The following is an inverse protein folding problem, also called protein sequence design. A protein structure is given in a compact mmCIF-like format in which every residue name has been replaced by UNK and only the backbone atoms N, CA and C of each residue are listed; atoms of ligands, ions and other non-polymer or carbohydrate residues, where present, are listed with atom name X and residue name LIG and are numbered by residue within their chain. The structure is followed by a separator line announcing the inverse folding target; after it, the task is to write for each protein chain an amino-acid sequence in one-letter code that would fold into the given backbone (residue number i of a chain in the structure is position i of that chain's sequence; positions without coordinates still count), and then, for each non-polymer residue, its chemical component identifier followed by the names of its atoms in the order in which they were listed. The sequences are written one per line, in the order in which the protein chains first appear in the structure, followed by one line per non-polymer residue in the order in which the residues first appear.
data_IF_581192601894
#
_entry.id   IF_581192601894
#
_cell.length_a   1.000
_cell.length_b   1.000
_cell.length_c   1.000
_cell.angle_alpha   90.00
_cell.angle_beta   90.00
_cell.angle_gamma   90.00
#
_symmetry.space_group_name_H-M   'P 1'
#
loop_
_entity.id
_entity.type
_entity.pdbx_description
1 polymer ?
#
# COMPACT_ATOMS: atom_id res chain seq x y z
N UNK A 1 -14.40 0.49 8.83
CA UNK A 1 -14.07 0.32 7.52
C UNK A 1 -15.37 -0.25 6.90
N UNK A 2 -15.03 0.63 5.76
CA UNK A 2 -16.19 0.83 4.92
C UNK A 2 -16.45 -0.78 3.84
N UNK A 3 -17.45 -0.73 3.03
CA UNK A 3 -17.65 -1.69 1.96
C UNK A 3 -16.23 -1.95 1.02
N UNK A 4 -15.95 -3.40 1.12
CA UNK A 4 -14.36 -3.76 0.84
C UNK A 4 -15.06 -3.98 -0.62
N UNK A 5 -14.74 -3.42 -1.64
CA UNK A 5 -14.50 -3.35 -3.28
C UNK A 5 -13.50 -4.85 -3.59
N UNK A 6 -14.12 -5.67 -4.32
CA UNK A 6 -13.16 -7.05 -4.58
C UNK A 6 -13.09 -6.73 -6.65
N UNK A 7 -11.75 -5.70 -7.32
CA UNK A 7 -11.48 -6.04 -9.12
C UNK A 7 -11.17 -7.14 -9.28
N UNK A 8 -10.82 -7.66 -10.41
CA UNK A 8 -9.97 -8.61 -11.18
C UNK A 8 -8.95 -7.32 -12.00
N UNK A 9 -8.09 -7.50 -12.51
CA UNK A 9 -7.18 -6.83 -13.26
C UNK A 9 -7.77 -5.80 -14.62
N UNK A 10 -8.77 -6.97 -15.24
CA UNK A 10 -9.36 -6.30 -16.20
C UNK A 10 -10.99 -5.23 -15.92
N UNK A 11 -11.15 -5.86 -14.79
CA UNK A 11 -12.23 -5.09 -14.41
C UNK A 11 -11.94 -3.43 -13.84
N UNK A 12 -10.60 -3.40 -13.14
CA UNK A 12 -10.29 -2.27 -12.72
C UNK A 12 -9.57 -1.65 -13.69
N UNK A 13 -9.14 -1.56 -14.71
CA UNK A 13 -8.93 -1.43 -16.02
C UNK A 13 -9.67 -0.92 -16.98
N UNK A 14 -10.86 -1.55 -17.10
CA UNK A 14 -12.48 -0.59 -17.60
C UNK A 14 -12.70 0.33 -17.10
N UNK A 15 -12.66 0.02 -15.46
CA UNK A 15 -13.17 1.25 -14.75
C UNK A 15 -12.14 2.69 -15.05
N UNK A 16 -11.16 2.42 -14.90
CA UNK A 16 -9.81 3.36 -15.03
C UNK A 16 -10.07 4.42 -16.65
N UNK A 17 -9.58 3.35 -17.56
CA UNK A 17 -9.33 3.97 -19.01
C UNK A 17 -10.96 4.55 -19.51
N UNK A 18 -12.28 3.80 -19.02
CA UNK A 18 -13.33 4.38 -18.97
C UNK A 18 -13.56 6.14 -18.61
N UNK A 19 -12.46 6.07 -17.15
CA UNK A 19 -12.76 7.45 -16.63
C UNK A 19 -11.72 8.13 -17.38
N UNK A 20 -11.03 8.26 -17.79
CA UNK A 20 -10.12 8.60 -18.74
C UNK A 20 -8.72 8.61 -18.30
N UNK A 21 -8.33 7.82 -17.44
CA UNK A 21 -6.96 7.78 -16.56
C UNK A 21 -6.67 6.74 -17.08
N UNK A 22 -5.04 7.11 -17.50
CA UNK A 22 -4.38 6.30 -18.26
C UNK A 22 -3.37 5.67 -17.41
N UNK A 23 -3.38 5.73 -16.47
CA UNK A 23 -2.01 5.04 -15.42
C UNK A 23 -2.75 5.20 -14.02
N UNK A 24 -2.39 4.23 -13.53
CA UNK A 24 -2.61 4.26 -11.52
C UNK A 24 -1.19 4.01 -11.08
N UNK A 25 -0.66 4.95 -10.38
CA UNK A 25 0.36 4.91 -9.91
C UNK A 25 0.36 3.68 -8.55
N UNK A 26 1.37 3.18 -8.65
CA UNK A 26 1.60 1.85 -7.60
C UNK A 26 0.71 0.52 -7.53
N UNK A 27 -0.31 0.50 -8.82
CA UNK A 27 -1.03 -1.13 -9.01
C UNK A 27 -0.22 -1.30 -10.20
N UNK A 28 0.04 -2.48 -10.34
CA UNK A 28 0.41 -3.09 -11.62
C UNK A 28 -0.31 -3.95 -12.38
N UNK A 29 -1.02 -2.79 -12.80
CA UNK A 29 -2.46 -3.07 -13.98
C UNK A 29 -1.91 -3.16 -15.33
N UNK A 30 -1.74 -4.53 -15.73
CA UNK A 30 -1.54 -5.17 -17.43
C UNK A 30 -1.94 -3.67 -18.21
N UNK A 31 -0.89 -2.86 -18.90
CA UNK A 31 -0.81 -1.95 -19.72
C UNK A 31 -1.23 -2.58 -21.14
N UNK A 32 -1.75 -3.87 -21.67
CA UNK A 32 -1.72 -4.61 -22.80
C UNK A 32 -3.21 -4.15 -22.87
N UNK A 33 -3.72 -3.73 -24.14
CA UNK A 33 -4.85 -3.11 -24.71
C UNK A 33 -5.78 -4.29 -24.47
N UNK A 34 -7.13 -3.81 -23.52
CA UNK A 34 -7.68 -5.38 -23.13
C UNK A 34 -8.96 -5.11 -24.94
N UNK A 35 -9.31 -6.04 -25.56
CA UNK A 35 -9.95 -6.43 -26.99
C UNK A 35 -11.53 -6.07 -26.39
N UNK A 36 -12.18 -5.92 -27.52
CA UNK A 36 -13.90 -5.61 -27.19
C UNK A 36 -14.46 -6.49 -26.44
N UNK A 37 -14.16 -7.65 -26.87
CA UNK A 37 -15.00 -8.86 -26.01
C UNK A 37 -14.75 -9.05 -24.94
N UNK A 38 -13.54 -8.43 -24.43
CA UNK A 38 -13.17 -8.67 -22.81
C UNK A 38 -13.73 -7.40 -22.12
N UNK A 39 -13.53 -6.56 -22.81
CA UNK A 39 -14.42 -5.09 -22.59
C UNK A 39 -15.66 -5.69 -22.38
N UNK A 40 -16.54 -5.99 -23.34
CA UNK A 40 -17.84 -5.70 -23.26
C UNK A 40 -18.18 -6.73 -21.85
N UNK A 41 -17.40 -7.56 -21.90
CA UNK A 41 -17.77 -9.07 -20.67
C UNK A 41 -17.51 -8.38 -19.44
N UNK A 42 -16.66 -7.58 -19.01
CA UNK A 42 -16.35 -6.83 -17.98
C UNK A 42 -17.31 -5.79 -17.68
N UNK A 43 -18.02 -5.05 -18.40
CA UNK A 43 -19.12 -4.14 -18.53
C UNK A 43 -20.20 -4.96 -18.19
N UNK A 44 -20.55 -5.55 -18.36
CA UNK A 44 -21.86 -6.79 -18.16
C UNK A 44 -21.51 -7.25 -16.90
N UNK A 45 -20.35 -7.97 -16.17
CA UNK A 45 -20.40 -8.52 -15.54
C UNK A 45 -20.40 -7.36 -13.71
N UNK A 46 -19.62 -5.99 -14.69
CA UNK A 46 -19.94 -4.54 -13.57
C UNK A 46 -21.68 -4.31 -13.49
N UNK A 47 -22.19 -4.38 -14.44
CA UNK A 47 -23.52 -4.28 -14.39
C UNK A 47 -24.37 -5.21 -13.36
N UNK A 48 -23.74 -6.47 -14.16
CA UNK A 48 -25.09 -7.41 -12.83
C UNK A 48 -24.72 -7.23 -11.67
N UNK A 49 -23.37 -7.10 -11.26
CA UNK A 49 -22.78 -6.37 -9.99
C UNK A 49 -23.28 -5.34 -9.37
N UNK A 50 -24.05 -4.39 -10.20
CA UNK A 50 -24.88 -3.18 -9.55
C UNK A 50 -23.59 -2.31 -9.21
N UNK A 51 -22.46 -2.31 -9.61
CA UNK A 51 -21.19 -1.41 -9.73
C UNK A 51 -20.96 -0.31 -10.65
N UNK A 52 -22.00 -0.48 -11.82
CA UNK A 52 -21.93 0.54 -12.79
C UNK A 52 -23.52 0.15 -13.90
N UNK A 53 -24.54 1.43 -13.66
CA UNK A 53 -25.37 1.25 -14.57
C UNK A 53 -25.38 2.46 -16.01
N UNK A 54 -26.40 1.44 -16.87
CA UNK A 54 -26.25 2.12 -18.73
C UNK A 54 -26.73 3.34 -18.79
N UNK A 55 -26.44 4.37 -19.12
CA UNK A 55 -27.01 5.70 -19.09
C UNK A 55 -26.87 6.62 -20.54
N UNK A 56 -28.01 6.21 -21.36
CA UNK A 56 -28.00 6.54 -22.61
C UNK A 56 -26.78 5.47 -23.40
N UNK A 57 -25.58 6.22 -24.17
CA UNK A 57 -24.75 5.38 -25.11
C UNK A 57 -23.49 5.40 -24.02
N UNK A 58 -23.96 4.96 -22.56
CA UNK A 58 -22.45 5.76 -21.96
C UNK A 58 -22.84 4.52 -20.39
N UNK A 59 -22.00 4.30 -19.65
CA UNK A 59 -21.88 3.71 -18.08
C UNK A 59 -21.53 4.53 -17.27
N UNK A 60 -22.23 4.69 -16.07
CA UNK A 60 -22.13 5.41 -15.08
C UNK A 60 -22.22 4.80 -13.56
N UNK A 61 -21.05 4.79 -13.49
CA UNK A 61 -20.51 4.34 -12.01
C UNK A 61 -21.21 4.06 -10.55
N UNK A 62 -21.39 3.54 -9.69
CA UNK A 62 -22.60 3.99 -8.50
C UNK A 62 -21.10 4.80 -7.79
N UNK A 63 -21.24 5.87 -6.92
CA UNK A 63 -20.84 7.16 -5.70
C UNK A 63 -19.92 6.37 -5.85
N UNK A 64 -20.14 5.40 -4.77
CA UNK A 64 -18.46 4.22 -3.64
C UNK A 64 -17.84 4.06 -4.90
N UNK A 65 -17.92 3.45 -6.07
CA UNK A 65 -17.16 3.12 -7.15
C UNK A 65 -16.29 4.19 -7.41
N UNK A 66 -17.38 5.25 -8.23
CA UNK A 66 -16.53 6.58 -8.38
C UNK A 66 -15.42 7.20 -7.51
N UNK A 67 -15.89 7.14 -6.30
CA UNK A 67 -14.65 7.87 -5.06
C UNK A 67 -13.43 6.76 -5.11
N UNK A 68 -13.60 5.53 -5.45
CA UNK A 68 -12.63 4.46 -5.47
C UNK A 68 -11.82 4.94 -6.94
N UNK A 69 -12.31 5.16 -7.92
CA UNK A 69 -11.64 5.22 -9.15
C UNK A 69 -10.94 7.20 -9.20
N UNK A 70 -11.93 7.94 -8.84
CA UNK A 70 -10.81 9.27 -8.56
C UNK A 70 -10.16 9.01 -7.67
N UNK A 71 -9.82 8.83 -6.28
CA UNK A 71 -8.73 8.68 -5.49
C UNK A 71 -7.88 8.10 -6.02
N UNK A 72 -7.81 6.52 -6.98
CA UNK A 72 -6.64 6.31 -7.81
C UNK A 72 -6.00 7.29 -8.86
N UNK A 73 -7.30 7.76 -9.73
CA UNK A 73 -7.03 8.23 -10.96
C UNK A 73 -6.34 9.83 -10.85
N UNK A 74 -6.36 10.41 -9.21
CA UNK A 74 -5.60 11.25 -9.78
C UNK A 74 -4.27 11.56 -8.45
N UNK A 75 -4.46 10.46 -8.40
CA UNK A 75 -2.87 10.38 -7.06
C UNK A 75 -2.08 10.44 -7.71
N UNK A 76 -1.08 11.44 -7.54
CA UNK A 76 0.31 11.89 -7.24
C UNK A 76 1.64 11.25 -7.07
N UNK A 77 1.23 10.67 -6.05
CA UNK A 77 1.73 8.78 -5.34
C UNK A 77 1.30 8.19 -4.58
N UNK A 78 1.54 7.40 -3.67
CA UNK A 78 0.85 6.58 -2.76
C UNK A 78 1.95 5.84 -2.08
N UNK A 79 1.80 5.00 -1.15
CA UNK A 79 2.74 4.67 0.06
C UNK A 79 2.53 2.96 -0.37
N UNK A 80 3.28 2.42 0.05
CA UNK A 80 3.63 0.80 -0.05
C UNK A 80 3.68 0.55 1.43
N UNK A 81 3.40 -0.54 1.62
CA UNK A 81 3.41 -1.22 2.97
C UNK A 81 4.12 -2.68 2.16
N UNK A 82 5.26 -2.93 2.57
CA UNK A 82 5.26 -4.34 2.57
C UNK A 82 6.12 -5.25 4.33
N UNK A 83 5.59 -6.56 3.79
CA UNK A 83 6.10 -7.32 5.10
C UNK A 83 6.96 -8.05 4.63
N UNK A 84 8.16 -8.85 5.18
CA UNK A 84 8.60 -10.06 5.57
C UNK A 84 7.72 -11.35 5.64
N UNK A 85 6.79 -11.37 6.17
CA UNK A 85 6.25 -12.72 7.05
C UNK A 85 5.02 -12.63 5.42
N UNK A 86 5.38 -14.08 4.81
CA UNK A 86 4.65 -14.46 4.11
C UNK A 86 2.87 -14.55 3.90
N UNK A 87 2.69 -14.68 5.14
CA UNK A 87 1.16 -14.53 5.33
C UNK A 87 0.67 -13.06 5.50
N UNK A 88 1.41 -11.91 5.44
CA UNK A 88 0.66 -10.73 5.28
C UNK A 88 1.28 -9.93 3.61
N UNK A 89 0.05 -9.67 2.87
CA UNK A 89 0.27 -9.21 2.11
C UNK A 89 0.94 -7.65 1.86
N UNK A 90 1.26 -7.92 0.52
CA UNK A 90 1.42 -5.75 0.47
C UNK A 90 0.39 -5.18 -0.02
N UNK A 91 0.05 -4.17 0.58
CA UNK A 91 -0.72 -3.09 1.03
C UNK A 91 -0.36 -2.06 -0.31
N UNK A 92 -0.55 -1.07 -0.89
CA UNK A 92 -0.74 0.11 -1.47
C UNK A 92 -1.58 1.03 -1.42
N UNK A 93 -1.56 2.60 -0.45
CA UNK A 93 -2.59 3.12 0.28
C UNK A 93 -2.22 4.64 -0.49
N UNK A 94 -3.58 4.87 -0.35
CA UNK A 94 -3.70 5.99 -0.98
C UNK A 94 -4.45 7.52 -0.52
N UNK A 95 -3.55 8.48 -0.29
CA UNK A 95 -4.09 9.35 0.73
C UNK A 95 -4.48 10.31 -0.14
N UNK A 96 -6.38 10.30 0.91
CA UNK A 96 -7.17 11.26 0.34
C UNK A 96 -7.93 11.89 1.35
N UNK A 97 -9.07 12.46 1.54
CA UNK A 97 -9.80 12.81 2.89
C UNK A 97 -9.70 11.19 4.29
N UNK A 98 -9.82 10.43 3.28
CA UNK A 98 -9.88 8.96 3.87
C UNK A 98 -8.55 8.23 3.31
N UNK A 99 -8.26 7.08 3.51
CA UNK A 99 -7.07 5.98 3.27
C UNK A 99 -7.80 4.86 2.53
N UNK A 100 -7.67 5.04 1.21
CA UNK A 100 -7.78 3.93 0.24
C UNK A 100 -7.04 3.01 0.20
N UNK A 101 -7.33 1.69 1.30
CA UNK A 101 -6.20 0.25 1.26
C UNK A 101 -6.47 -0.40 0.27
N UNK A 102 -5.75 -0.45 -0.42
CA UNK A 102 -5.20 -1.56 -1.73
C UNK A 102 -4.56 -2.71 -1.38
N UNK A 103 -5.15 -4.02 -1.42
CA UNK A 103 -4.69 -5.27 -0.96
C UNK A 103 -4.60 -6.11 -2.49
N UNK A 104 -3.27 -6.09 -2.76
CA UNK A 104 -2.98 -7.32 -4.11
C UNK A 104 -2.71 -8.58 -3.21
N UNK A 105 -3.91 -9.49 -3.46
CA UNK A 105 -3.95 -10.87 -3.05
C UNK A 105 -2.53 -11.61 -4.80
N UNK A 106 -1.21 -11.83 -4.11
CA UNK A 106 -0.89 -12.86 -5.39
C UNK A 106 -1.69 -14.65 -5.20
N UNK A 107 -2.84 -14.23 -5.42
CA UNK A 107 -3.47 -15.61 -5.86
C UNK A 107 -3.41 -16.01 -7.33
N UNK A 108 -3.58 -16.92 -7.85
CA UNK A 108 -3.60 -17.39 -9.13
C UNK A 108 -4.75 -16.63 -9.94
N UNK A 109 -5.64 -15.75 -8.97
CA UNK A 109 -7.14 -15.32 -10.01
C UNK A 109 -6.69 -13.53 -9.73
N UNK A 110 -5.84 -13.17 -9.46
CA UNK A 110 -4.97 -11.55 -9.70
C UNK A 110 -6.47 -10.33 -9.12
N UNK A 111 -7.17 -10.86 -8.39
CA UNK A 111 -8.81 -9.88 -7.55
C UNK A 111 -7.55 -8.78 -6.55
N UNK A 112 -7.46 -7.73 -6.97
CA UNK A 112 -7.38 -6.09 -6.28
C UNK A 112 -8.64 -6.37 -5.23
N UNK A 113 -8.40 -6.05 -3.86
CA UNK A 113 -9.11 -5.83 -3.13
C UNK A 113 -9.29 -3.95 -2.61
N UNK A 114 -10.28 -3.01 -2.41
CA UNK A 114 -9.94 -1.96 -2.40
C UNK A 114 -10.91 -1.38 -1.19
N UNK A 115 -10.81 -0.37 0.01
CA UNK A 115 -11.77 -0.09 0.71
C UNK A 115 -11.54 0.86 1.44
N UNK A 116 -12.01 1.73 1.61
CA UNK A 116 -11.93 2.74 2.84
C UNK A 116 -11.64 3.11 4.41
N UNK A 117 -10.60 3.55 4.36
CA UNK A 117 -10.05 3.60 6.36
C UNK A 117 -10.65 5.03 6.57
N UNK A 118 -10.32 5.18 7.67
CA UNK A 118 -10.41 6.26 8.34
C UNK A 118 -9.29 6.58 8.84
N UNK A 119 -8.53 7.69 8.97
CA UNK A 119 -7.34 8.01 9.62
C UNK A 119 -6.98 7.47 10.75
N UNK A 120 -7.50 7.70 11.73
CA UNK A 120 -7.66 7.14 13.15
C UNK A 120 -7.82 5.58 13.33
N UNK A 121 -8.29 4.88 12.38
CA UNK A 121 -8.73 3.63 12.14
C UNK A 121 -7.26 2.47 11.70
N UNK A 122 -6.87 3.22 10.86
CA UNK A 122 -5.73 2.48 9.83
C UNK A 122 -4.80 1.61 10.63
N UNK A 123 -4.04 2.20 11.55
CA UNK A 123 -2.61 1.80 12.11
C UNK A 123 -3.17 0.78 13.32
N UNK A 124 -4.62 0.59 13.96
CA UNK A 124 -5.15 -0.42 14.82
C UNK A 124 -5.26 -1.62 13.80
N UNK A 125 -5.81 -0.86 12.89
CA UNK A 125 -6.25 -2.42 11.79
C UNK A 125 -4.88 -2.93 11.28
N UNK A 126 -4.22 -2.43 11.19
CA UNK A 126 -2.85 -3.07 10.47
C UNK A 126 -2.15 -3.98 11.91
N UNK A 127 -2.34 -3.31 12.91
CA UNK A 127 -2.05 -3.98 14.34
C UNK A 127 -2.49 -5.17 14.36
N UNK A 128 -4.01 -5.46 14.10
CA UNK A 128 -4.72 -6.29 14.60
C UNK A 128 -4.52 -7.32 13.56
N UNK A 129 -3.97 -6.88 12.05
CA UNK A 129 -3.52 -8.37 10.96
C UNK A 129 -2.21 -8.45 11.48
N UNK A 130 -1.55 -7.97 12.09
CA UNK A 130 -0.72 -8.56 12.18
C UNK A 130 0.77 -7.74 11.78
N UNK A 131 0.71 -6.45 11.32
CA UNK A 131 2.03 -6.04 10.89
C UNK A 131 2.62 -5.26 11.90
N UNK A 132 1.90 -5.15 13.13
CA UNK A 132 3.12 -4.61 13.91
C UNK A 132 3.26 -5.50 15.01
N UNK A 133 4.21 -6.01 15.90
CA UNK A 133 4.25 -6.49 17.12
C UNK A 133 4.29 -5.70 18.79
N UNK A 134 3.41 -6.40 18.89
CA UNK A 134 2.89 -5.50 20.30
C UNK A 134 4.07 -5.78 21.03
N UNK A 135 5.55 -6.52 20.91
CA UNK A 135 6.23 -6.67 21.89
C UNK A 135 7.43 -5.73 21.85
N UNK A 136 7.59 -4.57 23.01
CA UNK A 136 9.32 -4.13 22.75
C UNK A 136 10.16 -5.08 22.55
N UNK A 137 11.24 -3.70 22.10
CA UNK A 137 12.51 -5.01 21.98
C UNK A 137 13.62 -4.76 23.10
N UNK A 138 14.29 -5.48 23.39
CA UNK A 138 14.54 -6.43 25.01
C UNK A 138 15.60 -6.24 24.98
N UNK A 139 16.84 -5.90 24.17
CA UNK A 139 18.18 -5.31 24.11
C UNK A 139 18.78 -4.20 23.93
N UNK A 140 20.35 -3.80 24.15
CA UNK A 140 20.74 -2.85 24.18
C UNK A 140 21.88 -2.84 23.16
N UNK A 141 22.07 -2.65 22.27
CA UNK A 141 23.67 -2.72 20.83
C UNK A 141 24.14 -1.48 20.94
N UNK A 142 25.61 -1.79 20.67
CA UNK A 142 26.46 -0.98 20.41
C UNK A 142 25.84 0.38 19.23
N UNK A 143 26.16 1.45 18.93
CA UNK A 143 25.49 2.68 18.43
C UNK A 143 26.32 2.80 16.87
N UNK A 144 28.17 2.10 16.95
CA UNK A 144 28.78 2.53 16.52
C UNK A 144 28.67 1.20 15.13
N UNK A 145 28.60 0.13 15.75
CA UNK A 145 28.08 -1.49 14.96
C UNK A 145 26.93 -0.99 14.06
N UNK A 146 25.71 -1.18 14.86
CA UNK A 146 23.97 -0.45 14.33
C UNK A 146 24.74 0.67 13.31
N UNK A 147 25.11 1.42 13.29
CA UNK A 147 25.80 2.51 11.84
C UNK A 147 26.56 2.33 10.96
N UNK A 148 27.09 1.15 10.97
CA UNK A 148 27.50 0.44 9.87
C UNK A 148 26.83 -0.37 9.08
N UNK A 149 25.78 -1.27 10.24
CA UNK A 149 24.66 -1.83 9.48
C UNK A 149 23.40 -1.38 8.58
N UNK A 150 23.03 -0.20 8.97
CA UNK A 150 22.27 0.75 8.65
C UNK A 150 22.70 1.11 7.17
N UNK A 151 24.69 1.73 7.20
CA UNK A 151 24.75 2.29 5.93
C UNK A 151 24.67 0.65 5.05
N UNK A 152 24.62 -0.12 4.96
CA UNK A 152 24.62 -1.69 3.85
C UNK A 152 23.07 -1.53 3.44
N UNK A 153 22.41 -1.94 4.46
CA UNK A 153 21.05 -1.77 4.62
C UNK A 153 20.10 -1.19 3.88
N UNK A 154 20.20 0.51 4.37
CA UNK A 154 19.06 1.38 3.70
C UNK A 154 19.58 1.77 2.00
N UNK A 155 21.09 1.59 1.71
CA UNK A 155 21.04 1.75 0.96
C UNK A 155 20.96 1.39 -0.72
N UNK A 156 20.81 -0.11 -0.34
CA UNK A 156 20.15 -0.95 -1.60
C UNK A 156 18.62 -1.73 -1.20
N UNK A 157 17.54 -0.98 -0.91
CA UNK A 157 16.13 -1.31 -0.88
C UNK A 157 15.41 -0.73 -1.89
N UNK A 158 15.08 -1.56 -3.28
CA UNK A 158 14.15 -1.07 -3.89
C UNK A 158 12.96 -0.91 -3.01
N UNK A 159 12.14 0.25 -3.32
CA UNK A 159 10.68 0.44 -2.79
C UNK A 159 9.39 -0.31 -3.07
N UNK A 160 9.79 -0.68 -4.32
CA UNK A 160 9.01 -1.36 -4.97
C UNK A 160 9.07 -2.95 -5.41
N UNK A 161 10.51 -3.36 -4.76
CA UNK A 161 10.82 -5.14 -4.27
C UNK A 161 9.76 -5.86 -2.74
N UNK A 162 8.92 -6.81 -3.33
CA UNK A 162 8.97 -7.45 -1.95
C UNK A 162 9.92 -8.24 -1.18
N UNK A 163 9.67 -7.83 0.23
CA UNK A 163 10.44 -7.93 0.81
C UNK A 163 10.53 -9.61 0.89
N UNK A 164 12.05 -10.16 0.79
CA UNK A 164 12.42 -11.45 1.18
C UNK A 164 11.79 -11.93 2.42
N UNK A 165 11.49 -13.25 3.12
CA UNK A 165 11.30 -13.67 4.29
C UNK A 165 12.48 -13.59 5.16
N UNK A 166 13.75 -13.87 4.63
CA UNK A 166 15.23 -13.81 5.16
C UNK A 166 15.38 -12.71 6.08
N UNK A 167 14.66 -11.17 4.73
CA UNK A 167 15.23 -9.51 5.01
C UNK A 167 15.28 -9.53 7.05
N UNK A 168 15.94 -8.85 7.14
CA UNK A 168 16.12 -7.81 8.82
C UNK A 168 15.29 -7.12 8.54
N UNK A 169 14.60 -6.21 7.62
CA UNK A 169 13.98 -5.24 6.98
C UNK A 169 11.85 -6.58 7.32
N UNK A 170 11.85 -6.19 8.42
CA UNK A 170 10.30 -6.78 9.08
C UNK A 170 9.47 -6.20 8.08
N UNK A 171 9.45 -4.74 7.92
CA UNK A 171 8.48 -4.02 7.64
C UNK A 171 9.02 -3.19 7.07
N UNK A 172 8.44 -2.21 5.97
CA UNK A 172 8.60 -1.12 5.13
C UNK A 172 7.38 -0.08 4.38
N UNK A 173 7.22 0.71 5.44
CA UNK A 173 5.94 1.40 4.58
C UNK A 173 6.97 2.95 4.12
N UNK A 174 6.62 2.79 2.54
CA UNK A 174 7.42 4.03 1.48
C UNK A 174 6.50 4.85 1.14
N UNK A 175 6.42 6.51 1.01
CA UNK A 175 5.91 7.32 0.50
C UNK A 175 6.61 7.50 -1.05
N UNK A 176 5.89 6.91 -2.23
CA UNK A 176 6.49 7.00 -3.34
C UNK A 176 5.40 7.91 -4.27
N UNK A 177 7.00 8.70 -4.99
CA UNK A 177 6.19 9.41 -6.12
C UNK A 177 5.29 8.50 -7.37
N UNK A 178 4.42 8.77 -8.40
CA UNK A 178 3.87 8.22 -9.89
C UNK A 178 5.19 7.48 -10.19
N UNK A 179 6.09 8.05 -10.44
CA UNK A 179 7.62 7.31 -11.23
C UNK A 179 8.42 6.44 -10.31
N UNK A 180 8.20 6.76 -9.61
CA UNK A 180 8.94 5.19 -8.06
C UNK A 180 10.51 5.84 -7.41
N UNK A 181 9.96 7.31 -7.22
CA UNK A 181 10.67 7.53 -6.38
C UNK A 181 10.71 7.42 -4.92
N UNK A 182 11.31 7.21 -3.94
CA UNK A 182 10.92 6.75 -2.56
C UNK A 182 11.35 8.60 -2.19
N UNK A 183 10.23 9.48 -1.16
CA UNK A 183 10.26 10.49 -0.73
C UNK A 183 10.48 9.94 0.65
N UNK A 184 9.58 9.19 1.40
CA UNK A 184 9.96 9.23 2.80
C UNK A 184 9.96 8.06 3.34
N UNK A 185 10.02 7.11 4.73
CA UNK A 185 10.20 6.07 4.59
C UNK A 185 10.11 5.79 6.34
N UNK A 186 9.11 4.79 6.76
CA UNK A 186 8.97 4.22 7.96
C UNK A 186 9.37 2.60 7.74
N UNK A 187 10.64 2.51 8.84
CA UNK A 187 11.00 0.80 8.83
C UNK A 187 11.23 0.26 9.88
N UNK A 188 11.14 -1.01 9.99
CA UNK A 188 10.92 -1.89 11.28
C UNK A 188 11.99 -2.99 11.14
N UNK A 189 12.95 -3.08 11.54
CA UNK A 189 14.26 -3.58 11.70
C UNK A 189 14.39 -4.36 12.59
N UNK A 190 15.06 -5.57 12.51
CA UNK A 190 15.76 -6.60 13.36
C UNK A 190 16.37 -6.82 13.15
N UNK A 191 18.00 -6.30 13.92
CA UNK A 191 19.00 -6.62 14.14
C UNK A 191 19.41 -7.94 15.40
N UNK A 192 19.05 -9.03 15.24
CA UNK A 192 19.52 -10.01 16.21
C UNK A 192 18.40 -9.94 16.73
N UNK A 193 18.33 -9.84 18.39
CA UNK A 193 17.29 -9.63 19.37
C UNK A 193 17.10 -7.60 19.40
N UNK A 194 17.41 -6.97 18.47
CA UNK A 194 17.15 -5.86 18.73
C UNK A 194 16.46 -4.91 17.41
N UNK A 195 15.29 -5.05 17.85
CA UNK A 195 13.94 -4.34 16.74
C UNK A 195 14.16 -2.81 17.21
N UNK A 196 14.18 -2.28 15.99
CA UNK A 196 14.10 -0.68 16.24
C UNK A 196 13.46 -0.23 14.31
N UNK A 197 13.19 1.01 14.86
CA UNK A 197 12.36 1.94 13.68
C UNK A 197 13.43 2.90 13.08
N UNK A 198 13.94 2.83 11.72
CA UNK A 198 14.57 3.84 10.97
C UNK A 198 13.00 4.48 10.35
N UNK A 199 13.55 5.60 10.16
CA UNK A 199 12.33 6.78 9.88
C UNK A 199 13.65 7.88 9.22
N UNK A 200 12.29 8.14 7.75
CA UNK A 200 13.20 9.03 7.21
C UNK A 200 12.03 10.31 6.29
N UNK A 201 12.55 11.27 6.79
CA UNK A 201 11.31 12.17 5.86
C UNK A 201 11.94 12.99 4.71
N UNK A 202 12.84 11.77 3.74
CA UNK A 202 13.58 12.01 3.01
C UNK A 202 14.91 13.04 2.91
N UNK A 203 14.84 13.70 4.05
CA UNK A 203 16.53 14.40 4.42
C UNK A 203 17.48 13.64 5.20
N UNK A 204 17.14 13.10 6.57
CA UNK A 204 17.43 12.45 7.83
C UNK A 204 17.20 11.68 8.11
N UNK A 205 18.04 10.32 8.31
CA UNK A 205 17.49 8.77 8.90
C UNK A 205 17.71 9.07 10.49
N UNK A 206 16.41 8.75 11.42
CA UNK A 206 16.06 8.87 12.44
C UNK A 206 15.71 7.10 13.15
N UNK A 207 16.55 7.23 13.86
CA UNK A 207 16.49 5.53 14.37
C UNK A 207 15.77 5.74 16.15
N UNK A 208 14.83 4.90 16.61
CA UNK A 208 14.27 4.97 17.68
C UNK A 208 14.43 3.19 17.98
N UNK A 209 14.32 2.82 19.26
CA UNK A 209 14.15 2.00 19.90
C UNK A 209 12.86 1.16 19.45
N UNK A 210 12.55 0.07 19.23
CA UNK A 210 11.28 -0.21 19.05
C UNK A 210 10.11 -0.56 20.31
N UNK A 211 8.96 0.58 20.03
CA UNK A 211 8.20 -0.03 20.97
C UNK A 211 6.30 0.23 20.13
N UNK A 212 5.85 -0.23 20.70
CA UNK A 212 4.10 -0.05 19.94
C UNK A 212 3.98 1.33 20.00
N UNK A 213 4.04 2.13 21.18
CA UNK A 213 4.17 3.86 21.30
C UNK A 213 4.78 4.10 20.23
N UNK A 214 6.29 3.86 19.94
CA UNK A 214 7.23 4.60 19.29
C UNK A 214 6.84 4.18 17.93
N UNK A 215 6.30 3.14 17.46
CA UNK A 215 5.51 2.43 16.11
C UNK A 215 4.59 3.51 15.50
N UNK A 216 3.36 3.48 16.57
CA UNK A 216 2.56 4.42 16.14
C UNK A 216 2.51 5.51 16.06
N UNK A 217 3.55 6.66 16.50
CA UNK A 217 3.94 7.50 16.53
C UNK A 217 4.82 8.14 14.97
N UNK A 218 5.76 6.98 15.09
CA UNK A 218 6.39 7.15 13.56
C UNK A 218 5.28 6.74 12.10
N UNK A 219 4.26 5.99 12.63
CA UNK A 219 3.35 5.51 11.42
C UNK A 219 2.13 6.88 11.59
N UNK A 220 1.86 7.31 12.24
CA UNK A 220 0.94 8.65 12.21
C UNK A 220 1.90 9.48 11.91
N UNK A 221 3.42 9.67 12.24
CA UNK A 221 4.12 10.76 10.87
C UNK A 221 4.06 10.86 9.96
N UNK A 222 4.13 9.45 9.45
CA UNK A 222 4.03 9.07 7.51
C UNK A 222 2.81 9.52 7.07
N UNK A 223 1.07 9.35 7.43
CA UNK A 223 0.40 9.20 7.54
C UNK A 223 0.23 10.97 7.54
N UNK A 224 0.80 11.61 7.90
CA UNK A 224 0.13 13.27 8.29
C UNK A 224 -0.47 13.33 9.25
N UNK A 225 -0.94 12.61 10.21
CA UNK A 225 -1.77 12.20 10.80
C UNK A 225 -1.57 13.18 12.70
#
# INVERSE_FOLDING_TARGET
MEKIYCFSQDQLKVLMVGCGYARVAGLNISTETLDNTTVLNVLKELTNAELISPEGDSFVAVDSVKEIIDCLGRSEGYMVLHSNSVNLPDKCLFISDKVLVCTTRVTSLGYISLGFVDFSDIYEGLRDEGYFSGSESSMNVDEQELAEYDKELLSDVDPNAPLEASSSVILSLEEVTADGETLRFFRIIDYYFYTYIAYSDGSEVVREVYSPDNAKMYFEKMMNI
#
